data_IF_341008600384
#
_entry.id   IF_341008600384
#
_cell.length_a   1.000
_cell.length_b   1.000
_cell.length_c   1.000
_cell.angle_alpha   90.00
_cell.angle_beta   90.00
_cell.angle_gamma   90.00
#
_symmetry.space_group_name_H-M   'P 1'
#
loop_
_entity.id
_entity.type
_entity.pdbx_description
1 polymer ?
#
# COMPACT_ATOMS: atom_id res chain seq x y z
N UNK A 1 30.03 -15.62 0.34
CA UNK A 1 29.82 -15.40 -1.15
C UNK A 1 30.35 -16.12 -1.63
N UNK A 2 30.81 -16.06 -3.29
CA UNK A 2 31.71 -16.30 -3.83
C UNK A 2 31.84 -15.10 -4.80
N UNK A 3 33.19 -14.80 -4.77
CA UNK A 3 33.76 -13.81 -5.51
C UNK A 3 34.12 -14.06 -7.04
N UNK A 4 34.05 -13.10 -7.74
CA UNK A 4 34.91 -13.18 -9.32
C UNK A 4 36.02 -14.19 -9.56
N UNK A 5 36.90 -14.58 -8.45
CA UNK A 5 38.19 -15.16 -8.58
C UNK A 5 37.36 -16.51 -8.16
N UNK A 6 36.48 -17.07 -7.87
CA UNK A 6 35.59 -18.76 -7.19
C UNK A 6 36.45 -18.57 -5.55
N UNK A 7 36.59 -17.41 -4.71
CA UNK A 7 37.33 -17.81 -3.72
C UNK A 7 35.91 -17.62 -2.89
N UNK A 8 35.80 -18.62 -1.76
CA UNK A 8 34.63 -18.11 -1.06
C UNK A 8 35.13 -17.79 0.56
N UNK A 9 34.35 -16.54 0.33
CA UNK A 9 34.50 -15.94 1.69
C UNK A 9 33.57 -15.37 2.53
N UNK A 10 33.63 -15.46 4.17
CA UNK A 10 32.23 -15.06 4.87
C UNK A 10 32.91 -13.47 5.22
N UNK A 11 31.93 -12.67 4.95
CA UNK A 11 32.02 -11.02 4.91
C UNK A 11 31.19 -10.63 6.33
N UNK A 12 30.92 -9.62 7.23
CA UNK A 12 30.38 -9.38 8.25
C UNK A 12 30.55 -7.63 7.68
N UNK A 13 29.28 -7.05 7.58
CA UNK A 13 28.92 -5.55 7.65
C UNK A 13 28.05 -4.82 8.13
N UNK A 14 28.64 -3.76 8.73
CA UNK A 14 27.54 -3.14 9.42
C UNK A 14 26.84 -1.82 8.84
N UNK A 15 25.66 -1.56 8.67
CA UNK A 15 24.92 -0.08 8.64
C UNK A 15 24.63 0.63 9.78
N UNK A 16 25.17 1.96 9.69
CA UNK A 16 24.59 3.11 10.14
C UNK A 16 23.51 3.81 9.46
N UNK A 17 23.08 3.93 9.66
CA UNK A 17 21.24 4.88 9.25
C UNK A 17 20.83 5.70 10.13
N UNK A 18 20.52 6.98 10.06
CA UNK A 18 19.45 7.75 10.45
C UNK A 18 18.10 7.97 9.83
N UNK A 19 16.54 7.90 10.66
CA UNK A 19 15.83 8.49 10.43
C UNK A 19 15.77 9.57 10.52
N UNK A 20 14.99 10.15 9.23
CA UNK A 20 14.47 11.80 9.14
C UNK A 20 13.26 11.21 9.27
N UNK A 21 12.44 10.37 8.98
CA UNK A 21 10.88 11.18 8.92
C UNK A 21 9.99 9.10 9.52
N UNK A 22 10.21 9.64 10.96
CA UNK A 22 9.49 8.11 11.65
C UNK A 22 7.86 7.73 11.18
N UNK A 23 6.78 8.98 11.32
CA UNK A 23 5.07 9.00 11.05
C UNK A 23 5.43 8.12 9.81
N UNK A 24 5.93 8.54 8.59
CA UNK A 24 5.60 7.42 7.33
C UNK A 24 6.29 6.29 6.90
N UNK A 25 6.64 6.31 8.09
CA UNK A 25 8.29 4.87 7.92
C UNK A 25 7.15 3.44 9.40
N UNK A 26 6.33 4.29 9.68
CA UNK A 26 5.22 3.30 10.79
C UNK A 26 4.07 2.84 9.81
N UNK A 27 3.59 3.94 8.94
CA UNK A 27 2.56 3.64 8.12
C UNK A 27 2.71 2.63 7.04
N UNK A 28 4.33 2.27 6.90
CA UNK A 28 4.91 1.80 5.64
C UNK A 28 5.31 0.30 5.84
N UNK A 29 5.74 0.15 7.09
CA UNK A 29 6.38 -1.17 7.58
C UNK A 29 6.04 -1.54 8.71
N UNK A 30 6.03 -2.96 8.74
CA UNK A 30 5.99 -3.59 10.11
C UNK A 30 7.68 -3.98 11.01
N UNK A 31 8.28 -4.33 9.79
CA UNK A 31 9.88 -4.56 10.23
C UNK A 31 10.62 -3.78 9.60
N UNK A 32 11.47 -2.84 10.06
CA UNK A 32 12.56 -1.81 9.58
C UNK A 32 13.81 -2.89 9.50
N UNK A 33 13.97 -3.46 10.61
CA UNK A 33 15.16 -3.96 11.15
C UNK A 33 15.65 -4.59 10.05
N UNK A 34 14.73 -5.97 9.98
CA UNK A 34 14.90 -6.94 8.65
C UNK A 34 14.73 -6.62 7.29
N UNK A 35 14.45 -5.35 7.17
CA UNK A 35 14.09 -4.77 6.00
C UNK A 35 15.55 -4.28 5.11
N UNK A 36 16.20 -3.48 6.17
CA UNK A 36 17.39 -2.73 5.78
C UNK A 36 18.71 -4.16 6.10
N UNK A 37 18.88 -5.13 7.04
CA UNK A 37 19.53 -6.04 6.97
C UNK A 37 19.50 -6.94 5.69
N UNK A 38 17.96 -7.21 4.39
CA UNK A 38 18.08 -7.42 3.20
C UNK A 38 18.75 -7.28 2.87
N UNK A 39 18.19 -5.61 2.72
CA UNK A 39 18.38 -5.04 1.80
C UNK A 39 20.15 -4.48 1.65
N UNK A 40 20.76 -4.54 2.69
CA UNK A 40 22.40 -4.36 2.77
C UNK A 40 23.12 -5.49 2.89
N UNK A 41 22.15 -6.84 2.68
CA UNK A 41 22.95 -8.17 2.58
C UNK A 41 22.84 -8.43 1.10
N UNK A 42 21.53 -8.19 0.02
CA UNK A 42 21.70 -8.33 -0.54
C UNK A 42 22.39 -7.65 -1.91
N UNK A 43 22.55 -5.97 -1.56
CA UNK A 43 23.48 -4.94 -1.93
C UNK A 43 24.90 -5.57 -1.90
N UNK A 44 25.44 -5.93 -0.87
CA UNK A 44 26.72 -6.25 -0.31
C UNK A 44 27.26 -7.77 -0.97
N UNK A 45 26.17 -8.27 -1.08
CA UNK A 45 26.55 -9.79 -1.89
C UNK A 45 26.56 -9.94 -3.52
N UNK A 46 25.73 -8.99 -4.10
CA UNK A 46 25.49 -8.66 -5.47
C UNK A 46 26.78 -8.00 -5.84
N UNK A 47 27.09 -6.85 -5.25
CA UNK A 47 28.41 -5.96 -5.64
C UNK A 47 29.61 -7.04 -5.42
N UNK A 48 29.91 -7.60 -4.11
CA UNK A 48 31.08 -8.35 -3.52
C UNK A 48 31.37 -9.41 -4.90
N UNK A 49 29.58 -10.19 -5.57
CA UNK A 49 30.22 -11.48 -6.50
C UNK A 49 30.67 -10.70 -8.03
N UNK A 50 31.14 -9.56 -8.51
CA UNK A 50 31.34 -8.97 -9.38
C UNK A 50 32.72 -8.16 -9.16
N UNK A 51 33.76 -8.37 -7.87
CA UNK A 51 34.73 -7.90 -8.07
C UNK A 51 35.66 -8.93 -7.35
N UNK A 52 36.83 -8.88 -7.42
CA UNK A 52 38.11 -9.70 -7.55
C UNK A 52 38.28 -9.88 -5.87
N UNK A 53 39.00 -10.50 -5.33
CA UNK A 53 39.52 -11.29 -4.18
C UNK A 53 40.19 -10.19 -3.30
N UNK A 54 41.44 -9.71 -4.64
CA UNK A 54 42.47 -8.75 -4.26
C UNK A 54 42.10 -7.31 -3.67
N UNK A 55 41.15 -6.99 -4.82
CA UNK A 55 40.65 -5.54 -4.81
C UNK A 55 39.47 -5.59 -3.48
N UNK A 56 38.85 -6.34 -3.03
CA UNK A 56 37.89 -6.68 -1.73
C UNK A 56 39.31 -6.57 -0.37
N UNK A 57 40.26 -6.46 -0.71
CA UNK A 57 41.49 -6.93 0.66
C UNK A 57 42.07 -5.15 0.87
N UNK A 58 42.30 -5.06 -0.96
CA UNK A 58 42.98 -3.37 -1.03
C UNK A 58 42.02 -2.42 -0.64
N UNK A 59 40.89 -2.20 -0.97
CA UNK A 59 39.99 -1.02 -1.34
C UNK A 59 38.80 -1.59 -0.76
N UNK A 60 38.55 -2.02 1.15
CA UNK A 60 37.21 -1.95 1.27
C UNK A 60 36.57 -0.96 1.75
N UNK A 61 37.15 0.52 2.15
CA UNK A 61 36.90 1.75 1.68
C UNK A 61 36.36 1.96 0.63
N UNK A 62 36.94 1.96 -0.49
CA UNK A 62 36.33 2.24 -1.50
C UNK A 62 34.48 1.81 -2.44
N UNK A 63 34.99 -0.10 -1.38
CA UNK A 63 33.53 -0.37 -2.05
C UNK A 63 32.58 -0.43 -0.78
N UNK A 64 33.31 -0.09 0.34
CA UNK A 64 31.84 0.29 1.35
C UNK A 64 31.53 1.74 0.51
N UNK A 65 31.70 2.76 -0.03
CA UNK A 65 31.27 3.76 -0.71
C UNK A 65 30.04 3.70 -1.80
N UNK A 66 31.08 2.94 -2.90
CA UNK A 66 30.23 2.06 -3.62
C UNK A 66 29.01 1.27 -3.72
N UNK A 67 29.21 0.62 -2.85
CA UNK A 67 27.92 0.14 -1.92
C UNK A 67 26.49 1.03 -1.48
N UNK A 68 26.98 2.42 -1.00
CA UNK A 68 26.05 2.90 -0.88
C UNK A 68 25.76 3.77 -1.83
N UNK A 69 26.24 4.09 -2.73
CA UNK A 69 26.15 4.48 -4.29
C UNK A 69 25.06 4.02 -5.42
N UNK A 70 25.40 2.70 -5.22
CA UNK A 70 24.63 1.73 -6.43
C UNK A 70 23.58 1.43 -5.58
N UNK A 71 23.50 1.56 -4.01
CA UNK A 71 21.87 0.95 -3.80
C UNK A 71 20.81 2.64 -3.45
N UNK A 72 21.76 3.47 -3.66
CA UNK A 72 20.56 5.24 -3.85
C UNK A 72 20.46 5.07 -5.48
N UNK A 73 20.99 4.67 -5.76
CA UNK A 73 21.04 4.61 -8.08
C UNK A 73 19.65 3.56 -7.70
N UNK A 74 20.22 2.63 -7.46
CA UNK A 74 18.86 1.49 -7.68
C UNK A 74 17.59 2.17 -7.29
N UNK A 75 17.53 2.93 -6.05
CA UNK A 75 16.48 3.19 -5.60
C UNK A 75 15.99 4.55 -6.56
N UNK A 76 16.52 4.93 -6.86
CA UNK A 76 16.22 6.47 -7.65
C UNK A 76 15.76 5.80 -9.08
N UNK A 77 16.34 4.79 -9.65
CA UNK A 77 16.07 4.25 -11.42
C UNK A 77 15.09 3.67 -11.01
N UNK A 78 14.35 2.82 -9.97
CA UNK A 78 13.25 2.40 -9.93
C UNK A 78 11.82 3.65 -10.02
N UNK A 79 12.19 4.38 -8.99
CA UNK A 79 11.21 5.14 -8.96
C UNK A 79 11.49 6.53 -9.90
N UNK A 80 12.05 6.84 -10.58
CA UNK A 80 11.82 7.71 -12.08
C UNK A 80 10.83 6.37 -12.83
N UNK A 81 11.09 5.21 -12.85
CA UNK A 81 10.41 4.38 -13.79
C UNK A 81 9.00 4.21 -13.55
N UNK A 82 8.64 4.54 -12.01
CA UNK A 82 7.23 4.31 -11.43
C UNK A 82 6.47 5.52 -12.05
N UNK A 83 7.53 6.72 -11.44
CA UNK A 83 6.81 7.70 -11.77
C UNK A 83 6.68 7.95 -13.10
N UNK A 84 7.45 7.47 -14.08
CA UNK A 84 6.86 7.82 -15.57
C UNK A 84 5.63 7.05 -15.89
N UNK A 85 5.55 5.71 -15.38
CA UNK A 85 4.33 4.63 -15.35
C UNK A 85 3.32 5.59 -14.78
N UNK A 86 3.42 6.07 -13.61
CA UNK A 86 2.23 6.78 -12.93
C UNK A 86 1.88 8.07 -13.74
N UNK A 87 2.97 8.78 -14.68
CA UNK A 87 2.57 9.75 -15.31
C UNK A 87 1.83 9.09 -16.51
N UNK A 88 2.09 7.90 -17.34
CA UNK A 88 1.49 7.59 -18.31
C UNK A 88 -0.09 7.18 -17.83
N UNK A 89 -0.54 6.44 -16.62
CA UNK A 89 -1.73 6.30 -15.78
C UNK A 89 -2.68 7.56 -15.65
N UNK A 90 -1.87 8.07 -15.24
CA UNK A 90 -2.88 9.19 -15.53
C UNK A 90 -3.50 10.06 -16.00
N UNK A 91 -2.80 10.09 -17.13
CA UNK A 91 -2.84 10.19 -18.62
C UNK A 91 -4.27 9.64 -19.21
N UNK A 92 -4.23 8.52 -18.97
CA UNK A 92 -5.21 7.39 -19.51
C UNK A 92 -5.74 6.89 -18.19
N UNK A 93 -7.59 7.31 -17.97
CA UNK A 93 -8.04 6.88 -16.44
C UNK A 93 -8.92 5.11 -17.26
N UNK A 94 -8.66 5.00 -18.11
CA UNK A 94 -9.02 3.22 -18.49
C UNK A 94 -7.94 2.46 -18.30
N UNK A 95 -6.67 3.14 -18.61
CA UNK A 95 -5.62 2.29 -17.73
C UNK A 95 -5.43 1.77 -16.34
N UNK A 96 -5.92 2.65 -15.48
CA UNK A 96 -5.91 2.71 -14.42
C UNK A 96 -7.32 1.42 -14.08
N UNK A 97 -8.19 1.41 -14.49
CA UNK A 97 -9.38 0.62 -14.64
C UNK A 97 -8.69 -1.07 -15.33
N UNK A 98 -8.03 -1.04 -15.72
CA UNK A 98 -7.57 -2.19 -16.64
C UNK A 98 -6.57 -2.81 -15.20
N UNK A 99 -5.45 -1.87 -15.20
CA UNK A 99 -4.38 -2.58 -13.63
C UNK A 99 -5.66 -3.01 -12.68
N UNK A 100 -6.75 -2.62 -12.25
CA UNK A 100 -7.75 -3.36 -11.29
C UNK A 100 -7.94 -4.33 -11.49
N UNK A 101 -8.41 -4.81 -12.63
CA UNK A 101 -8.78 -6.39 -13.12
C UNK A 101 -7.73 -6.97 -13.01
N UNK A 102 -6.52 -6.21 -13.81
CA UNK A 102 -5.71 -7.23 -13.77
C UNK A 102 -4.81 -7.59 -12.31
N UNK A 103 -4.70 -6.95 -11.60
CA UNK A 103 -4.60 -7.18 -9.99
C UNK A 103 -5.86 -8.20 -9.78
N UNK A 104 -6.94 -7.94 -9.67
CA UNK A 104 -8.48 -8.51 -9.37
C UNK A 104 -8.04 -10.23 -9.85
N UNK A 105 -7.46 -10.25 -11.50
CA UNK A 105 -7.29 -11.85 -11.78
C UNK A 105 -5.95 -12.42 -11.29
N UNK A 106 -5.12 -11.49 -10.87
CA UNK A 106 -3.59 -12.39 -10.00
C UNK A 106 -4.07 -12.37 -8.90
N UNK A 107 -4.98 -11.59 -7.82
CA UNK A 107 -5.68 -12.40 -6.79
C UNK A 107 -5.99 -13.09 -6.67
N UNK A 108 -7.43 -13.01 -7.38
CA UNK A 108 -8.43 -14.48 -7.46
C UNK A 108 -7.54 -15.90 -8.16
N UNK A 109 -6.64 -15.70 -8.51
CA UNK A 109 -5.63 -16.53 -8.77
C UNK A 109 -4.38 -17.56 -8.22
N UNK A 110 -4.24 -15.95 -6.93
CA UNK A 110 -3.60 -16.93 -5.76
C UNK A 110 -4.62 -17.13 -4.36
N UNK A 111 -5.76 -16.43 -4.00
CA UNK A 111 -6.66 -16.90 -2.94
C UNK A 111 -8.21 -16.30 -3.79
N UNK A 112 -9.12 -17.48 -3.61
CA UNK A 112 -10.42 -17.45 -4.07
C UNK A 112 -11.46 -17.45 -2.76
N UNK A 113 -11.58 -16.00 -2.58
CA UNK A 113 -12.49 -15.31 -1.06
C UNK A 113 -12.07 -13.85 -1.01
N UNK A 114 -11.64 -13.26 -2.26
CA UNK A 114 -11.46 -11.80 -1.86
C UNK A 114 -12.67 -10.73 -2.39
N UNK A 115 -13.51 -10.67 -1.48
CA UNK A 115 -14.65 -9.49 -1.22
C UNK A 115 -14.07 -8.04 -1.85
N UNK A 116 -14.32 -7.74 -2.58
CA UNK A 116 -14.06 -6.37 -3.23
C UNK A 116 -14.77 -5.28 -3.27
N UNK A 117 -14.99 -4.24 -2.46
CA UNK A 117 -16.02 -3.33 -2.79
C UNK A 117 -15.59 -1.85 -3.91
N UNK A 118 -16.61 -1.87 -4.30
CA UNK A 118 -15.66 -1.02 -5.96
C UNK A 118 -15.91 0.21 -4.93
N UNK A 119 -15.11 0.98 -4.74
CA UNK A 119 -14.89 2.59 -4.02
C UNK A 119 -15.11 3.16 -5.76
N UNK A 120 -16.30 3.99 -5.53
CA UNK A 120 -16.47 5.11 -6.53
C UNK A 120 -15.24 6.12 -6.85
N UNK A 121 -14.94 6.31 -8.23
CA UNK A 121 -13.66 6.94 -8.96
C UNK A 121 -13.81 8.18 -8.80
N UNK A 122 -15.05 8.82 -8.69
CA UNK A 122 -15.51 10.11 -8.36
C UNK A 122 -15.45 10.76 -7.10
N UNK A 123 -14.55 11.77 -6.93
CA UNK A 123 -14.36 12.17 -5.45
C UNK A 123 -16.06 13.12 -5.39
N UNK A 124 -15.95 13.76 -6.63
CA UNK A 124 -17.67 14.75 -6.52
C UNK A 124 -18.60 13.88 -6.05
N UNK A 125 -19.35 13.20 -5.98
CA UNK A 125 -20.16 12.54 -5.35
C UNK A 125 -20.30 11.59 -3.94
N UNK A 126 -18.79 11.68 -3.66
CA UNK A 126 -18.93 11.39 -1.88
C UNK A 126 -19.13 12.38 -0.71
N UNK A 127 -18.80 13.29 -1.50
CA UNK A 127 -19.35 14.52 -0.65
C UNK A 127 -20.79 14.89 -0.08
N UNK A 128 -21.55 14.72 -1.62
CA UNK A 128 -23.29 15.34 -1.90
C UNK A 128 -23.73 14.44 -0.72
N UNK A 129 -23.55 12.98 -0.39
CA UNK A 129 -24.42 11.46 0.14
C UNK A 129 -24.22 11.95 1.74
N UNK A 130 -23.30 12.85 2.30
CA UNK A 130 -22.80 12.94 3.37
C UNK A 130 -23.82 13.90 3.55
N UNK A 131 -24.30 15.09 3.30
CA UNK A 131 -24.83 16.20 3.87
C UNK A 131 -26.21 15.92 3.40
N UNK A 132 -27.43 14.84 3.08
CA UNK A 132 -28.50 14.56 3.71
C UNK A 132 -28.82 14.36 4.76
N UNK A 133 -29.30 15.26 5.66
CA UNK A 133 -29.89 15.21 6.93
C UNK A 133 -31.41 13.85 6.58
N UNK A 134 -31.42 12.83 7.21
CA UNK A 134 -32.75 11.96 7.04
C UNK A 134 -33.50 13.16 7.82
N UNK A 135 -35.13 12.99 7.68
CA UNK A 135 -36.32 13.16 8.34
C UNK A 135 -36.51 12.42 9.10
N UNK A 136 -36.73 12.34 10.29
CA UNK A 136 -37.56 11.99 11.05
C UNK A 136 -37.55 10.52 11.90
N UNK A 137 -37.01 10.38 12.89
CA UNK A 137 -37.05 9.65 14.14
C UNK A 137 -37.47 10.14 15.30
N UNK A 138 -38.87 9.77 15.58
CA UNK A 138 -39.19 9.54 16.63
C UNK A 138 -38.66 8.59 17.93
N UNK A 139 -38.75 9.27 18.83
CA UNK A 139 -38.01 8.21 19.89
C UNK A 139 -39.06 8.69 20.91
N UNK A 140 -39.94 7.02 20.99
CA UNK A 140 -40.45 7.00 22.02
C UNK A 140 -40.16 7.15 23.22
N UNK A 141 -40.46 7.88 24.33
CA UNK A 141 -40.69 7.37 26.14
C UNK A 141 -41.87 8.33 26.92
N UNK A 142 -42.63 7.44 27.30
CA UNK A 142 -43.55 7.47 28.43
C UNK A 142 -44.31 8.89 28.71
N UNK A 143 -45.86 7.83 28.42
CA UNK A 143 -46.23 8.19 29.49
C UNK A 143 -48.07 7.85 29.61
N UNK A 144 -48.23 7.03 30.37
CA UNK A 144 -49.71 6.69 30.54
C UNK A 144 -50.63 7.53 31.12
N UNK A 145 -51.73 8.14 30.41
CA UNK A 145 -52.86 8.70 31.06
C UNK A 145 -53.75 9.21 29.65
N UNK A 146 -55.28 8.72 30.33
CA UNK A 146 -56.45 9.37 29.80
C UNK A 146 -56.99 8.60 28.71
N UNK A 147 -57.69 7.73 29.05
CA UNK A 147 -59.25 7.26 28.40
C UNK A 147 -59.90 8.28 27.41
N UNK A 148 -60.04 8.09 26.34
CA UNK A 148 -61.34 8.76 26.18
C UNK A 148 -61.72 8.55 24.41
N UNK A 149 -62.67 7.50 24.48
CA UNK A 149 -63.92 7.38 23.16
C UNK A 149 -63.35 8.32 22.07
N UNK A 150 -64.09 7.77 20.86
CA UNK A 150 -65.39 7.37 20.50
C UNK A 150 -64.86 7.04 19.43
N UNK A 151 -65.82 5.89 18.71
CA UNK A 151 -66.77 6.40 17.41
C UNK A 151 -66.48 6.17 16.13
N UNK A 152 -66.25 5.53 15.06
CA UNK A 152 -67.22 4.90 14.28
C UNK A 152 -67.23 6.04 12.98
N UNK A 153 -66.45 5.58 11.94
CA UNK A 153 -67.99 4.96 10.78
C UNK A 153 -66.72 5.01 9.37
N UNK A 154 -67.27 4.33 8.44
CA UNK A 154 -67.39 3.12 7.30
C UNK A 154 -66.85 2.90 6.73
N UNK A 155 -66.57 1.84 6.41
CA UNK A 155 -67.36 0.50 5.36
C UNK A 155 -67.42 1.83 3.85
N UNK A 156 -66.57 1.32 3.00
CA UNK A 156 -67.16 0.41 1.93
C UNK A 156 -65.23 0.11 0.82
N UNK A 157 -64.84 -1.16 0.56
CA UNK A 157 -64.30 -1.57 -0.40
C UNK A 157 -63.85 -1.08 -1.76
N UNK A 158 -63.60 -1.52 -2.95
CA UNK A 158 -62.26 -1.89 -3.16
C UNK A 158 -61.68 -1.51 -4.52
N UNK A 159 -60.92 -1.74 -5.27
CA UNK A 159 -60.32 -2.32 -6.36
C UNK A 159 -60.34 -1.39 -8.03
N UNK A 160 -60.28 -0.78 -8.89
CA UNK A 160 -59.68 -0.57 -9.84
C UNK A 160 -57.89 -0.47 -9.81
#
# INVERSE_FOLDING_TARGET
VVTKDMVTLEIDAVCYYRLENASLLLTTLTSISSAIQLLVQTTTKRLLAHRAFSELLLERKSISQEIKVIAAEGEKAASESLRMAAEILSSAPAAAQLRYLHALHSLAAEKPAAFILPLPLDPTNLVSSATRSPPGVNSNITDTTELRESVKDNKDSPML
#
